data_IF_145555346880
#
_entry.id   IF_145555346880
#
_cell.length_a   1.000
_cell.length_b   1.000
_cell.length_c   1.000
_cell.angle_alpha   90.00
_cell.angle_beta   90.00
_cell.angle_gamma   90.00
#
_symmetry.space_group_name_H-M   'P 1'
#
loop_
_entity.id
_entity.type
_entity.pdbx_description
1 polymer ?
#
# COMPACT_ATOMS: atom_id res chain seq x y z
N UNK A 1 -3.56 10.29 13.63
CA UNK A 1 -3.13 10.62 11.84
C UNK A 1 -3.68 11.75 12.16
N UNK A 2 -2.65 12.54 11.02
CA UNK A 2 -4.19 13.88 10.34
C UNK A 2 -3.82 13.85 9.60
N UNK A 3 -5.14 13.19 8.72
CA UNK A 3 -5.44 13.20 7.58
C UNK A 3 -6.49 13.74 7.30
N UNK A 4 -5.82 15.20 6.12
CA UNK A 4 -6.67 16.26 5.73
C UNK A 4 -7.67 15.68 4.51
N UNK A 5 -8.95 15.81 4.67
CA UNK A 5 -10.11 15.39 4.28
C UNK A 5 -10.59 15.64 2.64
N UNK A 6 -9.35 16.48 2.65
CA UNK A 6 -9.74 17.33 1.47
C UNK A 6 -10.29 16.47 0.13
N UNK A 7 -9.79 15.37 -0.05
CA UNK A 7 -10.17 14.03 -1.14
C UNK A 7 -11.53 13.71 -0.53
N UNK A 8 -12.02 13.70 0.16
CA UNK A 8 -13.27 13.67 0.67
C UNK A 8 -14.25 13.77 -0.15
N UNK A 9 -14.16 15.68 -0.74
CA UNK A 9 -15.04 16.29 -1.40
C UNK A 9 -14.70 16.32 -2.94
N UNK A 10 -13.62 15.35 -3.41
CA UNK A 10 -13.37 14.87 -4.76
C UNK A 10 -14.44 14.61 -5.33
N UNK A 11 -15.36 14.86 -6.39
CA UNK A 11 -15.58 13.66 -7.20
C UNK A 11 -14.88 13.62 -8.60
N UNK A 12 -13.81 13.82 -8.85
CA UNK A 12 -12.97 13.90 -10.13
C UNK A 12 -12.05 12.85 -10.25
N UNK A 13 -11.63 12.81 -9.34
CA UNK A 13 -10.66 11.08 -8.75
C UNK A 13 -11.13 10.35 -7.75
N UNK A 14 -10.97 8.52 -8.56
CA UNK A 14 -11.67 7.99 -7.55
C UNK A 14 -10.74 7.99 -6.18
N UNK A 15 -11.61 7.23 -5.09
CA UNK A 15 -10.60 7.16 -4.26
C UNK A 15 -11.33 5.79 -3.39
N UNK A 16 -9.80 4.77 -3.33
CA UNK A 16 -10.64 3.45 -2.54
C UNK A 16 -9.52 3.72 -1.16
N UNK A 17 -10.07 3.04 -0.09
CA UNK A 17 -9.33 2.77 0.97
C UNK A 17 -8.58 1.50 1.43
N UNK A 18 -7.44 2.48 1.05
CA UNK A 18 -6.81 0.23 1.65
C UNK A 18 -6.86 0.54 3.41
N UNK A 19 -7.47 0.01 4.49
CA UNK A 19 -7.32 -0.06 5.23
C UNK A 19 -7.25 -1.46 5.70
N UNK A 20 -6.70 -1.34 7.06
CA UNK A 20 -6.20 -3.30 8.00
C UNK A 20 -6.39 -3.10 9.57
N UNK A 21 -6.23 -4.47 9.77
CA UNK A 21 -6.30 -4.63 11.12
C UNK A 21 -5.19 -5.52 11.38
N UNK A 22 -4.17 -5.28 12.08
CA UNK A 22 -3.33 -6.18 12.24
C UNK A 22 -2.75 -6.48 13.64
N UNK A 23 -2.69 -7.88 14.17
CA UNK A 23 -2.57 -8.27 15.29
C UNK A 23 -0.92 -8.71 15.32
N UNK A 24 -0.28 -8.26 16.88
CA UNK A 24 1.43 -8.91 16.52
C UNK A 24 0.56 -10.31 17.83
N UNK A 25 1.14 -11.21 17.65
CA UNK A 25 0.78 -12.67 18.08
C UNK A 25 2.09 -13.32 18.68
N UNK A 26 2.08 -14.00 19.91
CA UNK A 26 3.12 -14.92 19.97
C UNK A 26 2.64 -16.35 21.00
N UNK A 27 3.41 -16.98 20.28
CA UNK A 27 3.20 -18.53 20.22
C UNK A 27 4.03 -19.48 21.81
N UNK A 28 3.58 -20.11 21.65
CA UNK A 28 4.46 -21.10 22.97
C UNK A 28 5.04 -22.26 21.91
N UNK A 29 5.44 -22.51 21.00
CA UNK A 29 5.98 -23.10 19.91
C UNK A 29 6.46 -22.40 18.72
N UNK A 30 7.48 -22.68 18.22
CA UNK A 30 8.54 -21.93 17.16
C UNK A 30 7.40 -22.49 16.14
N UNK A 31 6.72 -21.35 15.52
CA UNK A 31 5.52 -21.69 14.28
C UNK A 31 6.22 -20.68 13.26
N UNK A 32 7.16 -19.79 13.20
CA UNK A 32 7.32 -19.16 12.34
C UNK A 32 8.78 -18.72 11.56
N UNK A 33 9.02 -18.58 10.55
CA UNK A 33 10.35 -18.69 10.06
C UNK A 33 10.52 -17.12 10.07
N UNK A 34 11.78 -16.34 10.94
CA UNK A 34 12.00 -15.22 11.21
C UNK A 34 12.93 -14.73 9.86
N UNK A 35 13.74 -15.78 8.57
CA UNK A 35 13.93 -15.05 7.86
C UNK A 35 13.35 -14.95 6.67
N UNK A 36 11.82 -15.01 6.92
CA UNK A 36 10.74 -15.03 5.43
C UNK A 36 9.49 -14.39 6.08
N UNK A 37 9.22 -13.78 5.30
CA UNK A 37 8.09 -12.70 5.28
C UNK A 37 7.36 -13.26 4.23
N UNK A 38 5.87 -12.95 4.67
CA UNK A 38 4.46 -13.17 3.55
C UNK A 38 4.14 -11.92 3.37
N UNK A 39 4.06 -11.99 1.90
CA UNK A 39 3.25 -10.81 1.64
C UNK A 39 2.22 -10.92 0.68
N UNK A 40 1.66 -10.00 0.80
CA UNK A 40 -0.01 -10.16 0.02
C UNK A 40 -0.14 -11.65 -0.21
N UNK A 41 -0.44 -12.25 0.93
CA UNK A 41 -1.14 -14.01 0.75
C UNK A 41 -2.92 -13.67 0.50
N UNK A 42 -3.01 -13.73 -0.72
CA UNK A 42 -4.26 -13.73 -1.35
C UNK A 42 -4.68 -15.29 -1.45
N UNK A 43 -4.32 -16.02 -0.42
CA UNK A 43 -5.29 -17.35 -0.66
C UNK A 43 -6.84 -17.02 0.80
N UNK A 44 -7.18 -16.34 0.88
CA UNK A 44 -8.21 -15.73 1.53
C UNK A 44 -9.34 -15.36 0.69
N UNK A 45 -10.46 -15.70 1.45
CA UNK A 45 -11.70 -15.49 0.30
C UNK A 45 -11.87 -13.71 -0.11
N UNK A 46 -11.85 -13.59 -1.02
CA UNK A 46 -12.00 -12.06 -1.56
C UNK A 46 -13.17 -11.65 -1.57
N UNK A 47 -14.09 -12.02 -1.18
CA UNK A 47 -15.45 -11.33 -1.80
C UNK A 47 -16.04 -10.41 -2.27
N UNK A 48 -15.34 -10.29 -3.80
CA UNK A 48 -15.20 -9.14 -4.80
C UNK A 48 -14.17 -7.87 -4.63
N UNK A 49 -13.57 -8.25 -3.48
CA UNK A 49 -12.72 -7.23 -2.68
C UNK A 49 -11.22 -7.78 -3.14
N UNK A 50 -10.24 -6.31 -3.43
CA UNK A 50 -8.75 -7.35 -3.51
C UNK A 50 -8.50 -7.10 -1.36
N UNK A 51 -8.35 -8.84 -1.39
CA UNK A 51 -8.10 -8.84 0.03
C UNK A 51 -6.89 -9.80 0.78
N UNK A 52 -5.85 -9.30 1.71
CA UNK A 52 -4.92 -10.15 1.60
C UNK A 52 -4.25 -10.06 3.09
N UNK A 53 -3.47 -10.66 3.33
CA UNK A 53 -2.98 -11.31 4.58
C UNK A 53 -1.23 -10.73 4.20
N UNK A 54 -0.45 -10.29 5.92
CA UNK A 54 0.58 -10.42 5.86
C UNK A 54 1.07 -11.34 6.97
N UNK A 55 2.62 -12.02 7.00
CA UNK A 55 3.06 -12.85 8.09
C UNK A 55 4.26 -11.76 8.39
N UNK A 56 4.39 -11.30 9.15
CA UNK A 56 5.84 -10.38 9.17
C UNK A 56 6.75 -10.65 10.52
N UNK A 57 7.09 -11.85 10.64
CA UNK A 57 7.83 -12.55 11.77
C UNK A 57 9.07 -11.74 12.67
N UNK A 58 9.13 -11.34 13.77
CA UNK A 58 9.95 -10.86 14.31
C UNK A 58 10.76 -11.47 14.66
N UNK A 59 10.06 -13.07 15.32
CA UNK A 59 11.03 -14.06 15.70
C UNK A 59 10.63 -15.17 15.46
N UNK A 60 10.93 -16.47 16.10
CA UNK A 60 10.24 -18.05 15.69
C UNK A 60 8.95 -18.08 16.63
N UNK A 61 8.24 -17.49 17.27
CA UNK A 61 7.23 -17.34 18.21
C UNK A 61 6.49 -16.03 17.98
N UNK A 62 7.07 -14.89 17.37
CA UNK A 62 6.37 -14.04 17.49
C UNK A 62 6.45 -13.20 15.80
N UNK A 63 4.97 -12.86 15.31
CA UNK A 63 4.75 -12.13 14.06
C UNK A 63 3.56 -11.08 14.28
N UNK A 64 4.11 -10.32 13.29
CA UNK A 64 2.50 -9.01 12.94
C UNK A 64 2.00 -9.86 12.37
N UNK A 65 0.67 -10.34 12.19
CA UNK A 65 -0.80 -11.30 10.96
C UNK A 65 -1.58 -9.91 10.69
N UNK A 66 -1.43 -9.39 9.65
CA UNK A 66 -2.19 -8.12 9.23
C UNK A 66 -3.42 -8.61 8.05
N UNK A 67 -4.33 -8.29 8.48
CA UNK A 67 -5.35 -8.58 7.57
C UNK A 67 -5.74 -7.06 6.83
N UNK A 68 -5.42 -6.81 5.42
CA UNK A 68 -5.63 -5.99 4.51
C UNK A 68 -6.42 -5.76 3.38
N UNK A 69 -7.04 -4.60 3.12
CA UNK A 69 -8.25 -5.04 1.89
C UNK A 69 -8.30 -3.54 1.66
N UNK A 70 -8.58 -3.75 -0.11
CA UNK A 70 -8.92 -2.38 -0.60
C UNK A 70 -9.70 -2.43 -0.88
N UNK A 71 -10.85 -1.33 -0.70
CA UNK A 71 -12.73 -1.17 -0.97
C UNK A 71 -12.81 0.21 -0.45
N UNK A 72 -14.42 0.29 -1.12
CA UNK A 72 -14.90 2.20 -0.71
C UNK A 72 -15.34 1.99 0.15
N UNK A 73 -15.75 1.46 1.25
CA UNK A 73 -16.46 1.60 2.31
C UNK A 73 -15.22 0.51 3.57
N UNK A 74 -15.62 1.34 4.97
CA UNK A 74 -14.57 0.14 5.27
C UNK A 74 -15.52 -0.82 6.03
N UNK A 75 -15.04 -2.03 6.82
CA UNK A 75 -15.55 -3.29 7.17
C UNK A 75 -15.88 -2.19 9.01
N UNK A 76 -16.71 -3.21 9.22
CA UNK A 76 -17.08 -3.07 11.05
C UNK A 76 -15.81 -3.48 11.16
N UNK A 77 -15.49 -3.41 12.85
CA UNK A 77 -14.23 -4.01 13.58
C UNK A 77 -14.27 -5.39 14.08
N UNK A 78 -15.49 -5.22 14.35
CA UNK A 78 -15.85 -7.68 14.46
C UNK A 78 -15.60 -7.91 13.11
N UNK A 79 -15.66 -7.58 11.90
CA UNK A 79 -15.26 -8.57 10.56
C UNK A 79 -13.53 -8.60 9.89
N UNK A 80 -12.80 -7.60 10.72
CA UNK A 80 -11.39 -7.91 10.48
C UNK A 80 -10.77 -8.70 11.78
N UNK A 81 -11.44 -8.50 12.69
CA UNK A 81 -11.06 -9.83 13.67
C UNK A 81 -11.48 -11.29 13.67
N UNK A 82 -12.36 -11.50 12.85
CA UNK A 82 -13.11 -12.78 12.45
C UNK A 82 -12.06 -13.16 11.41
N UNK A 83 -11.85 -12.43 9.82
CA UNK A 83 -11.00 -12.47 9.15
C UNK A 83 -9.44 -12.89 9.58
N UNK A 84 -8.61 -12.27 10.24
CA UNK A 84 -7.58 -12.55 11.14
C UNK A 84 -7.55 -14.10 11.92
N UNK A 85 -8.75 -14.04 12.62
CA UNK A 85 -8.73 -15.30 13.34
C UNK A 85 -8.96 -16.53 12.51
N UNK A 86 -9.70 -16.81 11.05
CA UNK A 86 -9.43 -17.41 10.28
C UNK A 86 -8.48 -17.77 9.93
N UNK A 87 -7.30 -16.65 9.38
CA UNK A 87 -6.27 -17.19 8.76
C UNK A 87 -5.21 -17.72 9.91
N UNK A 88 -5.19 -17.13 11.20
CA UNK A 88 -4.23 -17.53 11.64
C UNK A 88 -4.90 -19.16 12.11
N UNK A 89 -6.08 -19.84 11.78
CA UNK A 89 -6.52 -20.46 12.18
C UNK A 89 -5.64 -22.06 10.50
N UNK A 90 -5.86 -21.27 9.49
CA UNK A 90 -5.62 -21.53 8.45
C UNK A 90 -4.30 -22.16 8.29
N UNK A 91 -3.39 -20.99 8.99
CA UNK A 91 -1.81 -21.29 8.80
C UNK A 91 -1.48 -22.34 10.27
N UNK A 92 -2.46 -22.62 10.74
CA UNK A 92 -2.67 -24.10 11.83
C UNK A 92 -1.43 -23.97 12.96
N UNK A 93 -1.92 -22.31 12.88
CA UNK A 93 -1.35 -21.49 14.25
C UNK A 93 -2.56 -21.92 16.03
N UNK A 94 -2.32 -22.97 16.90
CA UNK A 94 -3.03 -22.85 17.85
C UNK A 94 -3.08 -21.94 18.92
N UNK A 95 -2.30 -22.17 20.28
CA UNK A 95 -2.88 -21.33 21.10
C UNK A 95 -1.45 -20.08 21.31
N UNK A 96 -1.99 -18.90 21.01
CA UNK A 96 -1.09 -17.81 20.89
C UNK A 96 -2.08 -16.26 22.19
N UNK A 97 -0.96 -16.11 21.86
CA UNK A 97 -1.28 -14.31 22.61
C UNK A 97 -1.71 -12.99 21.68
N UNK A 98 -2.08 -12.58 22.18
CA UNK A 98 -2.63 -10.95 21.44
C UNK A 98 -1.45 -9.92 21.81
N UNK A 99 -0.07 -9.57 22.08
CA UNK A 99 0.44 -8.77 22.50
C UNK A 99 0.19 -6.88 22.24
N UNK A 100 0.16 -6.97 21.00
CA UNK A 100 -0.27 -5.56 20.15
C UNK A 100 -1.65 -5.80 19.47
N UNK A 101 -2.78 -4.30 19.25
CA UNK A 101 -3.18 -4.61 17.84
C UNK A 101 -2.83 -3.29 17.39
N UNK A 102 -2.86 -3.09 15.79
CA UNK A 102 -2.49 -2.27 15.20
C UNK A 102 -4.02 -2.23 13.99
N UNK A 103 -4.82 -0.73 13.68
CA UNK A 103 -5.52 -0.72 12.65
C UNK A 103 -4.98 0.85 11.62
N UNK A 104 -5.11 0.78 10.71
CA UNK A 104 -4.80 2.02 9.86
C UNK A 104 -5.87 1.85 8.82
N UNK A 105 -5.78 3.19 7.78
CA UNK A 105 -6.51 3.71 6.83
C UNK A 105 -6.06 4.31 6.21
N UNK A 106 -5.82 4.51 4.77
CA UNK A 106 -4.86 4.78 4.11
C UNK A 106 -5.16 5.50 2.74
N UNK A 107 -5.87 6.50 2.41
CA UNK A 107 -6.48 6.75 1.00
C UNK A 107 -5.42 6.52 0.23
N UNK A 108 -6.32 5.43 -0.66
CA UNK A 108 -5.30 5.46 -2.45
C UNK A 108 -6.19 6.61 -3.30
N UNK A 109 -5.90 7.66 -3.85
CA UNK A 109 -6.23 8.50 -4.66
C UNK A 109 -5.32 9.18 -5.76
N UNK A 110 -5.31 9.82 -6.92
CA UNK A 110 -4.53 10.48 -7.41
C UNK A 110 -4.95 11.89 -7.88
N UNK A 111 -5.65 12.13 -6.51
CA UNK A 111 -6.15 13.11 -5.77
C UNK A 111 -4.81 14.36 -6.01
N UNK A 112 -4.80 15.49 -6.74
CA UNK A 112 -3.67 16.33 -6.70
C UNK A 112 -3.48 17.10 -5.38
N UNK A 113 -2.89 16.30 -4.11
CA UNK A 113 -2.82 17.04 -2.68
C UNK A 113 -1.48 17.98 -2.99
N UNK A 114 -0.62 18.24 -3.50
CA UNK A 114 -0.48 19.91 -3.88
C UNK A 114 -0.75 20.51 -4.46
N UNK A 115 -2.04 20.90 -4.77
CA UNK A 115 -2.88 22.09 -5.31
C UNK A 115 -3.72 22.45 -3.76
N UNK A 116 -3.20 21.65 -2.66
CA UNK A 116 -3.87 22.11 -1.39
C UNK A 116 -2.53 22.80 -0.39
N UNK A 117 -1.04 23.26 -1.04
CA UNK A 117 -0.34 24.10 -0.36
C UNK A 117 -0.35 25.45 -0.65
N UNK A 118 -0.07 26.58 0.22
CA UNK A 118 -0.32 27.64 -0.05
C UNK A 118 0.99 28.61 -0.15
N UNK A 119 1.24 29.42 -0.25
CA UNK A 119 2.83 30.00 -0.09
C UNK A 119 3.37 29.89 0.96
N UNK A 120 3.14 29.47 2.25
CA UNK A 120 4.17 29.11 3.24
C UNK A 120 3.93 27.89 4.20
N UNK A 121 2.79 27.31 3.81
CA UNK A 121 2.52 25.92 4.24
C UNK A 121 2.70 25.25 3.04
N UNK A 122 3.33 24.16 3.42
CA UNK A 122 3.38 22.60 2.77
C UNK A 122 2.81 21.37 3.44
N UNK A 123 1.93 20.63 2.58
CA UNK A 123 1.26 19.58 2.91
C UNK A 123 2.33 18.26 3.23
N UNK A 124 2.55 17.44 3.93
CA UNK A 124 3.49 16.66 3.93
C UNK A 124 3.12 15.28 4.34
N UNK A 125 3.77 14.34 3.94
CA UNK A 125 2.87 12.63 4.19
C UNK A 125 1.92 12.55 3.52
N UNK A 126 0.89 11.14 4.16
CA UNK A 126 -0.15 11.24 3.66
C UNK A 126 -1.14 12.41 3.09
N UNK A 127 -1.36 13.75 3.37
CA UNK A 127 -1.64 14.64 3.61
C UNK A 127 -1.23 15.54 2.61
N UNK A 128 0.27 15.23 2.36
CA UNK A 128 0.95 16.05 0.96
C UNK A 128 0.85 15.34 -0.54
N UNK A 129 0.10 14.03 -0.28
CA UNK A 129 0.00 12.83 -1.36
C UNK A 129 1.55 12.23 -1.45
N UNK A 130 2.26 11.96 -0.53
CA UNK A 130 3.44 11.40 -0.50
C UNK A 130 3.01 9.86 -0.64
N UNK A 131 1.98 9.32 -0.73
CA UNK A 131 1.78 7.62 -0.40
C UNK A 131 1.47 7.26 -2.08
N UNK A 132 1.93 6.47 -2.41
CA UNK A 132 1.80 5.90 -3.59
C UNK A 132 0.42 5.80 -3.69
N UNK A 133 -0.44 5.96 -4.87
CA UNK A 133 -1.76 5.83 -4.94
C UNK A 133 -2.19 4.58 -5.20
N UNK A 134 -1.92 3.49 -6.03
CA UNK A 134 -2.19 2.21 -6.81
C UNK A 134 -1.47 1.08 -5.12
N UNK A 135 -1.06 1.22 -4.24
CA UNK A 135 -0.79 0.67 -3.55
C UNK A 135 -0.20 0.55 -2.20
N UNK A 136 -0.57 1.92 -1.66
CA UNK A 136 -0.62 2.31 -0.32
C UNK A 136 1.27 3.22 -0.07
N UNK A 137 1.84 2.42 -0.56
CA UNK A 137 3.72 2.19 -0.15
C UNK A 137 3.59 4.16 0.01
N UNK A 138 4.47 4.05 1.56
CA UNK A 138 4.91 5.76 1.84
C UNK A 138 6.01 5.98 2.00
N UNK A 139 6.47 4.57 2.82
CA UNK A 139 7.71 4.49 3.74
C UNK A 139 9.11 5.70 2.38
N UNK A 140 9.29 4.71 1.50
CA UNK A 140 10.08 5.43 0.55
C UNK A 140 9.95 6.89 0.23
N UNK A 141 8.75 6.68 0.04
CA UNK A 141 8.17 8.24 -0.32
C UNK A 141 8.60 9.79 0.57
N UNK A 142 8.18 9.11 1.85
CA UNK A 142 8.46 10.22 2.92
C UNK A 142 10.15 10.53 2.97
N UNK A 143 11.08 9.44 2.62
CA UNK A 143 12.24 9.93 2.61
C UNK A 143 12.90 10.43 1.53
N UNK A 144 12.32 10.08 0.15
CA UNK A 144 12.76 10.89 -0.93
C UNK A 144 12.00 12.40 -0.70
N UNK A 145 10.84 12.31 -0.49
CA UNK A 145 9.91 13.74 -0.58
C UNK A 145 10.50 14.97 1.20
N UNK A 146 10.85 13.91 1.64
CA UNK A 146 11.86 15.14 2.94
C UNK A 146 12.68 16.47 2.22
N UNK A 147 13.89 15.06 1.57
CA UNK A 147 14.95 15.73 0.95
C UNK A 147 14.81 16.77 0.46
N UNK A 148 13.47 16.56 -0.57
CA UNK A 148 13.03 17.41 -1.82
C UNK A 148 12.73 18.65 -0.90
N UNK A 149 11.48 18.74 0.18
CA UNK A 149 11.21 19.81 0.72
C UNK A 149 12.12 20.37 1.36
N UNK A 150 13.35 19.75 2.03
CA UNK A 150 14.49 20.46 2.77
C UNK A 150 15.23 21.72 1.79
N UNK A 151 15.86 20.65 0.27
CA UNK A 151 16.10 21.72 -0.88
C UNK A 151 15.30 23.23 -1.16
N UNK A 152 13.98 23.03 -1.15
CA UNK A 152 12.93 23.34 -1.76
C UNK A 152 13.16 24.52 -1.11
N UNK A 153 12.95 24.35 0.43
CA UNK A 153 12.92 25.19 1.69
C UNK A 153 14.41 26.52 1.34
N UNK A 154 15.33 25.81 0.79
CA UNK A 154 16.20 26.71 0.32
C UNK A 154 16.51 27.90 -0.60
N UNK A 155 15.51 27.49 -1.47
CA UNK A 155 15.30 28.22 -2.91
C UNK A 155 13.99 29.39 -2.47
N UNK A 156 13.77 29.45 -1.50
CA UNK A 156 13.23 31.24 -0.82
C UNK A 156 11.80 30.94 -1.99
N UNK A 157 11.02 29.82 -2.08
CA UNK A 157 9.81 30.26 -3.18
C UNK A 157 8.54 29.51 -2.44
N UNK A 158 7.82 30.31 -2.71
CA UNK A 158 6.37 29.87 -2.39
C UNK A 158 6.01 28.08 -3.03
N UNK A 159 5.26 27.71 -1.57
CA UNK A 159 5.10 26.45 -1.74
C UNK A 159 4.27 25.72 -2.66
N UNK A 160 3.10 26.58 -3.30
CA UNK A 160 1.96 26.18 -4.58
C UNK A 160 3.20 26.37 -5.59
N UNK A 161 4.68 26.24 -5.43
CA UNK A 161 5.16 26.28 -6.88
C UNK A 161 5.88 24.52 -6.60
N UNK A 162 5.98 23.70 -5.17
CA UNK A 162 6.35 22.33 -4.75
C UNK A 162 5.37 20.99 -5.53
N UNK A 163 6.11 20.44 -6.00
CA UNK A 163 5.15 19.85 -7.20
C UNK A 163 5.85 18.11 -6.99
N UNK A 164 4.68 17.05 -6.91
CA UNK A 164 5.24 15.51 -6.55
C UNK A 164 5.16 14.68 -7.66
N UNK A 165 4.20 15.58 -8.71
CA UNK A 165 3.46 14.27 -9.49
C UNK A 165 4.81 13.92 -10.58
N UNK A 166 5.15 13.07 -11.16
CA UNK A 166 5.53 12.27 -12.07
C UNK A 166 5.07 11.53 -12.99
N UNK A 167 5.72 10.82 -14.06
CA UNK A 167 5.15 9.87 -15.01
C UNK A 167 4.15 9.20 -14.15
N UNK A 168 4.82 8.40 -13.43
CA UNK A 168 4.29 7.73 -12.68
C UNK A 168 2.81 7.42 -12.25
N UNK A 169 2.60 8.75 -11.51
CA UNK A 169 0.89 9.48 -11.23
C UNK A 169 -0.03 8.83 -12.27
N UNK A 170 0.28 9.03 -13.77
CA UNK A 170 -0.32 8.44 -14.96
C UNK A 170 -1.02 6.65 -14.82
N UNK A 171 0.03 5.79 -14.12
CA UNK A 171 0.33 4.56 -14.27
C UNK A 171 -0.74 4.12 -12.86
N UNK A 172 -0.47 5.12 -11.57
CA UNK A 172 -1.64 4.88 -10.28
C UNK A 172 -2.75 5.04 -11.12
N UNK A 173 -3.04 6.34 -11.50
CA UNK A 173 -4.53 6.66 -12.11
C UNK A 173 -5.06 5.25 -12.92
N UNK A 174 -4.37 4.86 -13.90
CA UNK A 174 -5.03 3.92 -14.24
C UNK A 174 -5.49 2.61 -13.31
N UNK A 175 -4.48 2.14 -13.01
CA UNK A 175 -4.54 0.73 -11.52
C UNK A 175 -5.91 1.25 -10.94
N UNK A 176 -5.83 2.83 -10.17
CA UNK A 176 -6.90 3.03 -9.37
C UNK A 176 -8.39 2.88 -10.12
N UNK A 177 -8.38 3.56 -11.21
CA UNK A 177 -9.62 3.17 -11.83
C UNK A 177 -9.81 1.79 -11.49
N UNK A 178 -9.04 1.05 -12.61
CA UNK A 178 -9.64 -0.47 -12.46
C UNK A 178 -10.07 -1.20 -11.65
N UNK A 179 -9.52 -1.20 -10.13
CA UNK A 179 -9.60 -1.35 -8.87
C UNK A 179 -10.95 -0.65 -8.58
N UNK A 180 -10.99 0.40 -8.71
CA UNK A 180 -12.12 1.05 -8.17
C UNK A 180 -13.29 0.22 -8.97
N UNK A 181 -13.73 0.48 -10.42
CA UNK A 181 -14.39 -0.30 -11.30
C UNK A 181 -14.83 -1.59 -11.03
N UNK A 182 -13.69 -2.56 -10.64
CA UNK A 182 -13.56 -3.89 -11.08
C UNK A 182 -12.44 -4.82 -9.86
N UNK A 183 -12.95 -4.02 -8.44
CA UNK A 183 -11.83 -4.37 -7.63
C UNK A 183 -11.87 -6.06 -6.87
N UNK A 184 -12.66 -6.69 -7.82
CA UNK A 184 -12.70 -8.23 -7.84
C UNK A 184 -11.37 -8.82 -8.98
N UNK A 185 -10.80 -8.19 -9.52
CA UNK A 185 -9.73 -8.09 -10.16
C UNK A 185 -8.15 -8.44 -9.67
N UNK A 186 -8.43 -7.41 -8.68
CA UNK A 186 -7.03 -7.02 -7.88
C UNK A 186 -6.07 -8.29 -7.64
N UNK A 187 -7.08 -9.22 -6.93
CA UNK A 187 -5.89 -9.92 -6.31
C UNK A 187 -5.19 -10.77 -7.81
N UNK A 188 -5.68 -11.45 -8.69
CA UNK A 188 -5.20 -11.83 -9.76
C UNK A 188 -4.02 -10.82 -10.69
N UNK A 189 -4.36 -9.53 -10.58
CA UNK A 189 -3.89 -8.53 -11.08
C UNK A 189 -2.09 -8.70 -10.72
N UNK A 190 -2.55 -8.58 -8.96
CA UNK A 190 -0.93 -8.62 -7.92
C UNK A 190 -0.33 -9.71 -8.72
N UNK A 191 -0.88 -10.90 -8.12
CA UNK A 191 -0.30 -12.34 -8.23
C UNK A 191 0.31 -12.55 -9.73
N UNK A 192 -0.64 -12.15 -10.68
CA UNK A 192 0.52 -11.73 -11.76
C UNK A 192 1.56 -11.27 -11.89
N UNK A 193 1.09 -9.95 -11.27
CA UNK A 193 2.16 -8.80 -11.54
C UNK A 193 4.32 -9.71 -10.40
N UNK A 194 3.64 -10.75 -9.57
CA UNK A 194 4.40 -10.84 -8.94
C UNK A 194 5.10 -12.56 -9.36
N UNK A 195 4.27 -13.16 -10.45
CA UNK A 195 4.92 -14.25 -10.80
C UNK A 195 5.14 -14.10 -12.04
N UNK A 196 5.36 -12.62 -13.17
CA UNK A 196 5.75 -12.87 -13.86
C UNK A 196 7.15 -11.40 -14.00
N UNK A 197 7.18 -11.12 -12.90
CA UNK A 197 8.65 -10.10 -12.46
C UNK A 197 8.98 -10.60 -11.29
N UNK A 198 10.69 -10.16 -11.37
CA UNK A 198 11.41 -10.34 -10.46
C UNK A 198 11.35 -9.39 -9.19
N UNK A 199 11.52 -9.78 -8.05
CA UNK A 199 11.08 -9.05 -6.83
C UNK A 199 11.51 -7.34 -7.01
N UNK A 200 12.94 -7.57 -7.13
CA UNK A 200 13.73 -6.67 -7.53
C UNK A 200 13.20 -5.33 -8.76
N UNK A 201 12.31 -5.70 -9.65
CA UNK A 201 11.81 -5.00 -10.59
C UNK A 201 10.24 -4.50 -9.93
N UNK A 202 9.72 -5.28 -9.07
CA UNK A 202 8.52 -5.13 -8.83
C UNK A 202 9.05 -3.87 -7.57
N UNK A 203 9.78 -3.68 -6.77
CA UNK A 203 10.27 -2.59 -5.52
C UNK A 203 10.84 -1.15 -6.35
N UNK A 204 11.54 -1.64 -7.72
CA UNK A 204 11.25 -0.54 -8.56
C UNK A 204 10.38 0.24 -9.01
N UNK A 205 9.18 -0.70 -9.43
CA UNK A 205 7.97 -0.11 -9.94
C UNK A 205 7.15 0.34 -8.74
N UNK A 206 6.90 0.22 -7.11
CA UNK A 206 6.57 0.50 -6.04
C UNK A 206 7.38 1.93 -5.84
N UNK A 207 9.15 1.83 -6.16
CA UNK A 207 9.50 3.43 -5.31
C UNK A 207 9.85 4.31 -6.97
N UNK A 208 8.62 3.89 -7.76
CA UNK A 208 8.84 4.83 -8.88
C UNK A 208 10.07 4.84 -9.83
N UNK A 209 10.95 4.18 -9.66
CA UNK A 209 12.21 3.95 -10.51
C UNK A 209 12.16 2.75 -11.65
N UNK A 210 11.18 2.19 -12.06
CA UNK A 210 11.10 1.11 -12.98
C UNK A 210 11.34 1.89 -14.61
N UNK A 211 12.06 1.83 -15.63
CA UNK A 211 12.09 1.78 -17.13
C UNK A 211 10.75 1.92 -17.26
N UNK A 212 10.35 2.58 -18.57
CA UNK A 212 9.45 2.24 -19.25
C UNK A 212 8.91 1.19 -19.67
N UNK A 213 9.78 -0.07 -19.76
CA UNK A 213 9.55 -1.51 -20.23
C UNK A 213 8.70 -1.95 -19.73
N UNK A 214 8.67 -1.84 -18.44
CA UNK A 214 8.36 -2.74 -17.57
C UNK A 214 6.73 -2.78 -17.44
N UNK A 215 5.87 -2.02 -17.73
CA UNK A 215 4.44 -1.11 -17.76
C UNK A 215 3.82 -1.63 -18.97
N UNK A 216 4.66 -1.98 -20.43
CA UNK A 216 3.99 -2.35 -21.61
C UNK A 216 4.30 -3.57 -22.16
N UNK A 217 4.27 -4.53 -21.74
CA UNK A 217 4.69 -5.98 -21.84
C UNK A 217 4.36 -7.26 -21.25
N UNK A 218 3.43 -7.94 -20.93
CA UNK A 218 3.40 -9.56 -20.61
C UNK A 218 4.70 -10.12 -21.23
N UNK A 219 5.13 -9.93 -22.38
CA UNK A 219 6.01 -10.28 -23.18
C UNK A 219 7.52 -9.82 -22.89
N UNK A 220 7.65 -8.69 -21.95
CA UNK A 220 8.87 -8.16 -21.81
C UNK A 220 10.24 -8.89 -20.95
N UNK A 221 9.76 -10.13 -20.57
CA UNK A 221 10.83 -11.10 -19.91
C UNK A 221 11.79 -11.73 -21.21
N UNK A 222 11.75 -11.38 -22.56
CA UNK A 222 12.43 -11.68 -23.33
C UNK A 222 12.94 -10.58 -24.04
N UNK A 223 13.13 -9.03 -23.70
CA UNK A 223 13.94 -8.09 -24.01
C UNK A 223 15.44 -7.88 -23.34
N UNK A 224 16.10 -8.09 -23.62
CA UNK A 224 17.40 -8.23 -23.41
C UNK A 224 18.00 -6.54 -23.04
N UNK A 225 17.07 -5.40 -23.81
CA UNK A 225 17.44 -3.80 -23.45
C UNK A 225 16.47 -3.78 -21.74
N UNK A 226 15.61 -4.31 -21.64
CA UNK A 226 14.94 -3.84 -20.22
C UNK A 226 15.35 -4.48 -19.34
#
# INVERSE_FOLDING_TARGET
>A
MCIRDSYKSNQKFPVLLQHFEGWTIKTEKSVFNSQTATLMDFSIDQKNETRFCYVLPTNNNEALIEFTLFSKDLLKDSEYEIEINKYIVNLGIGNFQIISKEKGIIPMTCFPFEKENTNNIVNIGTAGGWTKPSTGYTFRFIDKFSDRTIEFLKLDKSFKKFKIKNRFWFYDLIFIDVLYYNNSLGSNIFQRMFEKNKFKSIFKFLDNESRFCLLYTSDAADDPTC
#
